data_IF_651923795740
#
_entry.id   IF_651923795740
#
_cell.length_a   1.000
_cell.length_b   1.000
_cell.length_c   1.000
_cell.angle_alpha   90.00
_cell.angle_beta   90.00
_cell.angle_gamma   90.00
#
_symmetry.space_group_name_H-M   'P 1'
#
loop_
_entity.id
_entity.type
_entity.pdbx_description
1 polymer ?
#
# COMPACT_ATOMS: atom_id res chain seq x y z
N UNK A 1 -30.50 4.93 -43.56
CA UNK A 1 -31.04 3.90 -44.95
C UNK A 1 -31.26 4.92 -46.01
N UNK A 2 -31.92 6.20 -45.63
CA UNK A 2 -32.48 6.58 -47.38
C UNK A 2 -30.79 7.48 -48.32
N UNK A 3 -29.83 7.49 -47.22
CA UNK A 3 -28.85 7.79 -48.04
C UNK A 3 -27.98 6.76 -49.71
N UNK A 4 -28.36 5.41 -48.96
CA UNK A 4 -27.75 4.93 -50.07
C UNK A 4 -29.06 4.08 -50.76
N UNK A 5 -30.04 4.38 -50.27
CA UNK A 5 -31.38 4.77 -51.80
C UNK A 5 -31.52 5.84 -52.83
N UNK A 6 -30.70 7.08 -52.32
CA UNK A 6 -30.39 8.27 -53.22
C UNK A 6 -29.54 8.01 -54.15
N UNK A 7 -28.45 6.95 -53.80
CA UNK A 7 -27.15 6.72 -54.36
C UNK A 7 -27.47 5.39 -55.49
N UNK A 8 -28.33 4.38 -55.12
CA UNK A 8 -29.16 3.61 -55.71
C UNK A 8 -29.83 4.01 -56.97
N UNK A 9 -30.99 4.71 -56.18
CA UNK A 9 -32.00 5.52 -56.98
C UNK A 9 -31.01 6.27 -58.35
N UNK A 10 -29.57 6.88 -58.01
CA UNK A 10 -29.39 8.01 -58.99
C UNK A 10 -28.38 6.31 -60.15
N UNK A 11 -27.57 5.49 -59.73
CA UNK A 11 -26.98 4.16 -60.13
C UNK A 11 -28.31 3.42 -60.85
N UNK A 12 -29.68 3.49 -60.23
CA UNK A 12 -30.57 2.50 -61.24
C UNK A 12 -31.13 3.62 -62.22
N UNK A 13 -31.40 4.77 -62.34
CA UNK A 13 -31.23 6.24 -63.14
C UNK A 13 -30.46 5.87 -64.69
N UNK A 14 -29.20 5.46 -63.85
CA UNK A 14 -28.03 5.85 -65.07
C UNK A 14 -27.85 4.82 -66.32
N UNK A 15 -28.28 3.41 -64.96
CA UNK A 15 -28.79 2.34 -66.21
C UNK A 15 -29.51 2.53 -66.88
N UNK A 16 -31.21 2.77 -66.63
CA UNK A 16 -32.37 2.62 -67.46
C UNK A 16 -32.14 3.64 -68.73
N UNK A 17 -31.21 4.84 -68.42
CA UNK A 17 -30.59 5.74 -69.48
C UNK A 17 -30.01 4.87 -70.69
N UNK A 18 -28.84 4.18 -69.92
CA UNK A 18 -28.37 3.52 -71.18
C UNK A 18 -29.04 2.73 -71.82
N UNK A 19 -29.38 2.02 -71.31
CA UNK A 19 -30.82 0.95 -72.19
C UNK A 19 -31.85 1.54 -73.35
N UNK A 20 -32.25 2.75 -72.05
CA UNK A 20 -32.54 4.03 -73.56
C UNK A 20 -32.08 4.04 -74.87
N UNK A 21 -30.87 4.67 -75.03
CA UNK A 21 -30.01 4.89 -75.96
C UNK A 21 -29.44 3.53 -76.64
N UNK A 22 -29.62 2.17 -76.09
CA UNK A 22 -29.16 1.45 -76.53
C UNK A 22 -30.77 1.01 -77.58
N UNK A 23 -31.64 1.20 -77.23
CA UNK A 23 -33.03 0.65 -78.18
C UNK A 23 -33.36 1.51 -78.95
N UNK A 24 -32.64 2.94 -78.67
CA UNK A 24 -32.76 3.93 -80.21
C UNK A 24 -31.29 3.80 -80.84
N UNK A 25 -31.06 2.41 -81.31
CA UNK A 25 -29.73 2.54 -81.90
C UNK A 25 -29.72 1.26 -82.98
N UNK A 26 -30.98 0.25 -82.58
CA UNK A 26 -31.52 -0.45 -83.67
C UNK A 26 -31.89 0.07 -85.02
N UNK A 27 -30.85 0.69 -86.28
CA UNK A 27 -31.52 1.30 -87.54
C UNK A 27 -30.23 1.04 -88.10
N UNK A 28 -29.41 0.21 -88.78
CA UNK A 28 -28.63 -0.59 -89.56
C UNK A 28 -28.31 0.99 -90.62
N UNK A 29 -27.20 1.40 -90.76
CA UNK A 29 -26.22 1.84 -92.07
C UNK A 29 -24.94 2.07 -92.01
N UNK A 30 -24.11 1.23 -92.48
CA UNK A 30 -22.37 1.59 -92.48
C UNK A 30 -21.97 2.52 -93.02
N UNK A 31 -21.68 3.37 -92.75
CA UNK A 31 -20.45 4.39 -93.34
C UNK A 31 -20.08 5.68 -92.87
N UNK A 32 -19.24 6.45 -92.99
CA UNK A 32 -18.94 7.74 -92.07
C UNK A 32 -20.48 8.74 -92.49
N UNK A 33 -21.47 8.88 -91.53
CA UNK A 33 -22.29 10.04 -91.93
C UNK A 33 -21.54 10.88 -90.51
N UNK A 34 -21.52 12.56 -91.00
CA UNK A 34 -20.97 13.55 -90.54
C UNK A 34 -22.01 13.57 -89.82
N UNK A 35 -21.47 14.47 -89.18
CA UNK A 35 -22.90 15.00 -87.46
C UNK A 35 -24.37 14.81 -88.06
N UNK A 36 -24.78 14.18 -87.47
CA UNK A 36 -26.44 13.89 -87.82
C UNK A 36 -27.42 15.08 -86.89
N UNK A 37 -28.47 15.08 -87.23
CA UNK A 37 -29.24 16.32 -85.87
C UNK A 37 -29.51 15.14 -84.74
N UNK A 38 -29.37 14.51 -85.18
CA UNK A 38 -29.73 13.40 -83.74
C UNK A 38 -28.93 13.19 -82.88
N UNK A 39 -27.78 13.37 -82.94
CA UNK A 39 -26.81 13.18 -82.26
C UNK A 39 -26.75 14.56 -81.19
N UNK A 40 -26.78 16.04 -81.87
CA UNK A 40 -26.91 16.77 -81.35
C UNK A 40 -28.09 16.88 -80.06
N UNK A 41 -28.91 16.04 -80.06
CA UNK A 41 -29.82 15.74 -78.93
C UNK A 41 -29.07 14.71 -78.15
N UNK A 42 -28.60 13.93 -78.82
CA UNK A 42 -27.70 13.26 -77.66
C UNK A 42 -26.67 13.79 -76.72
N UNK A 43 -26.01 14.25 -77.41
CA UNK A 43 -25.31 15.22 -76.76
C UNK A 43 -25.88 16.29 -75.58
N UNK A 44 -26.96 16.72 -75.98
CA UNK A 44 -27.18 18.30 -75.27
C UNK A 44 -28.59 17.25 -74.40
N UNK A 45 -28.54 15.99 -74.39
CA UNK A 45 -29.45 15.37 -72.82
C UNK A 45 -28.19 14.34 -72.25
N UNK A 46 -27.04 14.00 -72.84
CA UNK A 46 -26.22 13.90 -71.66
C UNK A 46 -25.49 14.68 -71.23
N UNK A 47 -25.20 16.14 -71.69
CA UNK A 47 -24.86 17.29 -70.94
C UNK A 47 -25.63 17.69 -69.82
N UNK A 48 -26.94 17.50 -69.85
CA UNK A 48 -28.04 18.19 -69.11
C UNK A 48 -28.11 16.90 -68.18
N UNK A 49 -27.62 15.57 -68.23
CA UNK A 49 -28.02 14.82 -67.51
C UNK A 49 -26.50 14.41 -66.26
N UNK A 50 -24.91 15.06 -67.00
CA UNK A 50 -23.83 15.41 -66.40
C UNK A 50 -24.29 16.23 -65.58
N UNK A 51 -24.64 17.74 -65.67
CA UNK A 51 -24.60 18.70 -65.18
C UNK A 51 -26.07 18.15 -63.79
N UNK A 52 -27.06 17.47 -63.75
CA UNK A 52 -27.69 16.96 -63.15
C UNK A 52 -27.28 16.01 -62.17
N UNK A 53 -26.53 15.56 -62.63
CA UNK A 53 -25.49 13.84 -62.08
C UNK A 53 -24.43 15.17 -60.98
N UNK A 54 -23.90 16.20 -61.44
CA UNK A 54 -22.66 17.21 -60.89
C UNK A 54 -23.40 17.48 -59.53
N UNK A 55 -24.43 18.32 -59.81
CA UNK A 55 -25.34 18.89 -59.07
C UNK A 55 -25.74 18.15 -57.71
N UNK A 56 -26.14 16.91 -58.11
CA UNK A 56 -26.88 15.99 -57.42
C UNK A 56 -25.32 15.56 -56.78
N UNK A 57 -24.46 15.39 -57.12
CA UNK A 57 -23.08 14.37 -56.44
C UNK A 57 -22.31 14.93 -55.47
N UNK A 58 -22.36 16.83 -56.16
CA UNK A 58 -21.27 17.57 -55.47
C UNK A 58 -20.98 18.09 -53.48
N UNK A 59 -22.13 17.70 -53.14
CA UNK A 59 -22.63 17.43 -52.02
C UNK A 59 -22.15 16.49 -50.89
N UNK A 60 -22.85 15.48 -51.44
CA UNK A 60 -22.96 13.93 -50.47
C UNK A 60 -20.99 13.11 -50.57
N UNK A 61 -21.09 13.74 -51.82
CA UNK A 61 -19.57 12.83 -52.13
C UNK A 61 -18.54 14.00 -51.06
N UNK A 62 -18.49 15.28 -51.13
CA UNK A 62 -17.73 16.47 -50.50
C UNK A 62 -18.07 15.98 -48.90
N UNK A 63 -19.25 15.64 -48.34
CA UNK A 63 -19.42 15.36 -46.72
C UNK A 63 -19.11 13.89 -46.53
N UNK A 64 -18.77 12.92 -47.98
CA UNK A 64 -18.25 11.47 -47.29
C UNK A 64 -16.65 11.60 -47.20
N UNK A 65 -15.67 12.38 -47.85
CA UNK A 65 -14.30 12.76 -47.68
C UNK A 65 -14.22 13.98 -46.20
N UNK A 66 -15.15 14.35 -46.25
CA UNK A 66 -14.95 15.84 -44.84
C UNK A 66 -15.48 14.60 -43.40
N UNK A 67 -16.43 13.92 -43.55
CA UNK A 67 -16.57 13.12 -42.38
C UNK A 67 -15.63 11.93 -42.34
N UNK A 68 -15.06 11.29 -43.34
CA UNK A 68 -14.01 10.46 -42.84
C UNK A 68 -12.86 10.78 -42.26
N UNK A 69 -12.66 12.54 -43.00
CA UNK A 69 -10.91 13.62 -42.21
C UNK A 69 -11.39 13.48 -41.60
N UNK A 70 -12.59 14.50 -40.30
CA UNK A 70 -12.86 14.60 -39.33
C UNK A 70 -12.99 13.01 -38.39
N UNK A 71 -13.07 12.07 -39.20
CA UNK A 71 -13.24 10.84 -38.18
C UNK A 71 -12.02 10.77 -37.89
N UNK A 72 -11.33 10.54 -38.53
CA UNK A 72 -9.30 10.03 -38.46
C UNK A 72 -9.14 10.97 -37.96
N UNK A 73 -9.47 12.23 -37.33
CA UNK A 73 -8.65 13.56 -37.07
C UNK A 73 -8.96 13.23 -35.55
N UNK A 74 -10.57 13.20 -35.10
CA UNK A 74 -10.86 12.76 -33.71
C UNK A 74 -10.23 11.34 -33.45
N UNK A 75 -9.91 10.26 -34.33
CA UNK A 75 -9.47 9.48 -33.49
C UNK A 75 -7.73 9.57 -33.25
N UNK A 76 -7.21 9.99 -33.95
CA UNK A 76 -5.44 10.83 -33.92
C UNK A 76 -5.84 11.60 -32.42
N UNK A 77 -6.42 12.86 -32.57
CA UNK A 77 -6.81 13.39 -31.00
C UNK A 77 -6.95 12.33 -29.80
N UNK A 78 -8.22 11.73 -29.68
CA UNK A 78 -8.35 10.94 -28.89
C UNK A 78 -7.12 10.31 -28.66
N UNK A 79 -6.59 9.36 -29.25
CA UNK A 79 -4.95 8.30 -29.09
C UNK A 79 -3.91 8.96 -28.31
N UNK A 80 -3.83 10.51 -28.81
CA UNK A 80 -2.66 11.56 -28.49
C UNK A 80 -3.21 12.27 -26.89
N UNK A 81 -4.29 12.36 -26.61
CA UNK A 81 -4.86 12.40 -25.36
C UNK A 81 -4.65 11.03 -24.32
N UNK A 82 -5.13 10.00 -24.94
CA UNK A 82 -5.22 8.77 -24.38
C UNK A 82 -3.63 8.42 -23.83
N UNK A 83 -2.93 8.36 -24.79
CA UNK A 83 -1.42 8.48 -24.75
C UNK A 83 -0.93 9.37 -23.35
N UNK A 84 -1.29 10.60 -24.02
CA UNK A 84 -0.56 12.01 -22.85
C UNK A 84 -0.88 11.46 -21.02
N UNK A 85 -2.44 11.22 -21.34
CA UNK A 85 -2.83 10.57 -19.51
C UNK A 85 -2.30 9.01 -19.47
N UNK A 86 -1.77 8.49 -20.32
CA UNK A 86 -0.99 7.01 -19.52
C UNK A 86 0.18 7.47 -19.26
N UNK A 87 0.95 8.75 -20.54
CA UNK A 87 2.77 8.88 -19.97
C UNK A 87 2.32 9.61 -17.96
N UNK A 88 1.04 10.47 -18.09
CA UNK A 88 1.31 11.19 -17.02
C UNK A 88 1.24 10.44 -16.02
N UNK A 89 -0.44 9.61 -15.90
CA UNK A 89 0.03 8.31 -14.69
C UNK A 89 1.10 7.12 -14.88
N UNK A 90 2.01 7.06 -15.33
CA UNK A 90 2.56 6.15 -15.49
C UNK A 90 4.15 7.26 -14.62
N UNK A 91 3.69 8.59 -14.94
CA UNK A 91 4.73 9.71 -13.97
C UNK A 91 4.69 9.14 -12.41
N UNK A 92 3.20 9.85 -12.27
CA UNK A 92 2.97 10.08 -11.01
C UNK A 92 2.89 8.48 -10.17
N UNK A 93 2.38 7.43 -10.98
CA UNK A 93 2.91 5.96 -10.16
C UNK A 93 4.14 5.87 -9.96
N UNK A 94 5.55 6.20 -11.21
CA UNK A 94 6.58 5.89 -11.21
C UNK A 94 7.41 6.66 -9.60
N UNK A 95 6.83 8.10 -9.42
CA UNK A 95 6.90 8.87 -8.08
C UNK A 95 6.22 8.69 -7.18
N UNK A 96 5.23 7.57 -7.31
CA UNK A 96 4.67 7.55 -5.91
C UNK A 96 5.70 6.04 -5.38
N UNK A 97 6.01 5.37 -6.38
CA UNK A 97 6.59 4.32 -6.03
C UNK A 97 8.14 4.28 -5.25
N UNK A 98 8.83 5.39 -6.28
CA UNK A 98 9.83 5.99 -5.54
C UNK A 98 9.32 6.59 -4.13
N UNK A 99 8.63 7.11 -3.45
CA UNK A 99 8.15 7.81 -2.56
C UNK A 99 7.84 6.68 -1.30
N UNK A 100 7.00 5.74 -1.93
CA UNK A 100 6.80 4.44 -1.10
C UNK A 100 8.10 3.87 -0.72
N UNK A 101 8.96 3.35 -1.63
CA UNK A 101 10.69 2.63 -1.45
C UNK A 101 11.31 3.88 -0.23
N UNK A 102 11.40 5.04 -0.31
CA UNK A 102 11.91 5.66 1.09
C UNK A 102 11.32 6.12 2.08
N UNK A 103 10.05 5.67 2.07
CA UNK A 103 8.92 5.91 3.32
C UNK A 103 9.30 4.19 4.14
N UNK A 104 8.97 3.40 2.72
CA UNK A 104 9.53 2.00 3.74
C UNK A 104 11.05 1.97 4.04
N UNK A 105 12.16 2.12 3.65
CA UNK A 105 13.18 2.31 3.97
C UNK A 105 13.35 3.42 5.29
N UNK A 106 12.88 4.42 5.06
CA UNK A 106 12.39 4.71 6.53
C UNK A 106 11.84 4.36 7.33
N UNK A 107 10.80 3.89 7.93
CA UNK A 107 10.12 2.83 8.60
C UNK A 107 11.32 2.41 9.32
N UNK A 108 12.38 1.01 7.96
CA UNK A 108 12.91 -0.22 8.63
C UNK A 108 13.76 0.80 9.62
N UNK A 109 14.40 2.08 9.37
CA UNK A 109 15.55 2.52 10.04
C UNK A 109 15.11 2.94 11.13
N UNK A 110 13.89 3.32 11.09
CA UNK A 110 13.01 3.86 12.56
C UNK A 110 12.84 2.75 13.27
N UNK A 111 12.24 1.63 12.85
CA UNK A 111 11.99 0.28 13.94
C UNK A 111 13.43 0.13 14.40
N UNK A 112 14.54 0.12 13.49
CA UNK A 112 15.75 -0.39 13.82
C UNK A 112 16.36 0.24 14.72
N UNK A 113 16.44 1.93 14.76
CA UNK A 113 16.79 3.01 15.76
C UNK A 113 15.74 2.00 17.33
N UNK A 114 14.30 2.14 16.76
CA UNK A 114 14.15 2.04 18.26
C UNK A 114 14.23 0.44 18.79
N UNK A 115 14.33 -0.01 18.05
CA UNK A 115 14.38 -1.52 18.57
C UNK A 115 16.25 -1.33 19.30
N UNK A 116 17.13 -0.17 18.83
CA UNK A 116 18.29 -0.66 19.60
C UNK A 116 18.03 0.19 20.72
N UNK A 117 17.68 1.16 21.19
CA UNK A 117 17.36 2.22 22.06
C UNK A 117 16.09 1.13 23.37
N UNK A 118 15.39 0.86 22.85
CA UNK A 118 14.36 -0.57 23.78
C UNK A 118 15.15 -1.43 23.95
N UNK A 119 16.60 -1.83 23.29
CA UNK A 119 17.62 -3.35 24.14
C UNK A 119 18.43 -2.30 24.94
N UNK A 120 18.48 -0.85 24.99
CA UNK A 120 19.63 0.02 25.56
C UNK A 120 19.42 -0.12 26.82
N UNK A 121 17.64 0.53 26.99
CA UNK A 121 17.21 0.59 27.93
C UNK A 121 16.66 -0.80 28.90
N UNK A 122 16.60 -1.75 28.46
CA UNK A 122 16.20 -2.98 28.73
C UNK A 122 17.71 -3.50 30.11
N UNK A 123 18.68 -3.27 28.54
CA UNK A 123 19.83 -4.04 30.09
C UNK A 123 20.23 -2.94 30.88
N UNK A 124 20.13 -1.23 30.94
CA UNK A 124 20.46 -0.89 31.73
C UNK A 124 19.53 -0.58 32.98
N UNK A 125 18.49 -1.31 32.76
CA UNK A 125 17.12 -1.74 33.59
C UNK A 125 17.65 -2.75 34.26
N UNK A 126 17.91 -3.64 33.75
CA UNK A 126 18.30 -5.01 33.99
C UNK A 126 19.87 -4.95 35.08
N UNK A 127 20.38 -3.83 34.78
CA UNK A 127 21.71 -3.68 35.43
C UNK A 127 21.66 -3.19 36.98
N UNK A 128 20.76 -2.10 36.49
CA UNK A 128 20.26 -1.76 37.77
C UNK A 128 19.42 -2.36 38.94
N UNK A 129 18.47 -3.12 37.93
CA UNK A 129 17.93 -4.49 39.03
C UNK A 129 19.00 -4.98 39.69
N UNK A 130 20.14 -5.72 39.17
CA UNK A 130 20.75 -7.01 39.61
C UNK A 130 21.46 -5.75 40.72
N UNK A 131 22.37 -4.74 40.66
CA UNK A 131 22.77 -4.00 41.62
C UNK A 131 22.06 -3.65 42.62
N UNK A 132 20.40 -3.69 42.38
CA UNK A 132 19.32 -3.44 44.30
C UNK A 132 19.22 -4.45 44.48
N UNK A 133 19.14 -5.66 43.88
CA UNK A 133 19.14 -7.15 44.01
C UNK A 133 20.36 -7.50 44.77
N UNK A 134 21.74 -7.10 44.40
CA UNK A 134 23.01 -7.71 45.20
C UNK A 134 22.71 -6.73 46.65
N UNK A 135 22.89 -5.75 46.43
CA UNK A 135 22.99 -4.46 47.71
C UNK A 135 21.78 -5.25 49.16
N UNK A 136 20.21 -5.42 48.30
CA UNK A 136 19.28 -6.08 49.26
C UNK A 136 19.82 -7.65 49.79
N UNK A 137 20.44 -8.58 48.95
CA UNK A 137 20.93 -9.58 49.05
C UNK A 137 22.03 -9.51 50.17
N UNK A 138 23.24 -8.60 50.29
CA UNK A 138 24.09 -7.88 51.07
C UNK A 138 23.66 -7.47 52.47
N UNK A 139 22.57 -6.65 52.22
CA UNK A 139 21.64 -6.14 53.81
C UNK A 139 20.87 -7.64 54.37
N UNK A 140 20.47 -8.36 53.61
CA UNK A 140 19.56 -9.53 54.60
C UNK A 140 20.44 -10.58 54.93
N UNK A 141 21.61 -10.83 54.40
CA UNK A 141 23.08 -11.53 55.06
C UNK A 141 23.43 -10.91 55.98
N UNK A 142 23.87 -9.68 56.40
CA UNK A 142 24.03 -8.69 57.25
C UNK A 142 22.94 -9.27 58.44
N UNK A 143 21.44 -8.94 57.92
CA UNK A 143 20.63 -9.29 59.01
C UNK A 143 20.69 -10.40 59.78
N UNK A 144 20.41 -11.38 58.78
CA UNK A 144 20.56 -13.11 59.26
C UNK A 144 21.74 -13.22 59.88
N UNK A 145 22.97 -12.91 59.77
CA UNK A 145 24.06 -13.02 60.42
C UNK A 145 24.02 -12.28 61.64
N UNK A 146 23.78 -11.13 62.28
CA UNK A 146 23.68 -10.40 63.34
C UNK A 146 22.38 -11.25 63.99
N UNK A 147 20.95 -11.85 63.58
CA UNK A 147 20.66 -12.78 63.82
C UNK A 147 20.61 -13.90 64.89
N UNK A 148 21.37 -14.63 63.69
CA UNK A 148 22.27 -15.73 63.73
C UNK A 148 23.18 -15.53 65.55
N UNK A 149 24.10 -14.62 65.60
CA UNK A 149 24.78 -14.27 66.72
C UNK A 149 24.07 -14.12 68.24
N UNK A 150 22.68 -13.63 67.41
CA UNK A 150 21.75 -12.90 69.28
C UNK A 150 21.52 -14.60 69.16
N UNK A 151 20.43 -15.13 68.25
CA UNK A 151 20.86 -16.54 68.87
C UNK A 151 21.60 -17.42 69.38
N UNK A 152 22.99 -17.38 69.14
CA UNK A 152 24.18 -18.10 69.37
C UNK A 152 24.41 -17.75 70.95
N UNK A 153 24.00 -16.57 71.24
CA UNK A 153 23.99 -16.02 72.17
C UNK A 153 23.43 -16.36 73.50
N UNK A 154 22.19 -17.01 73.29
CA UNK A 154 21.21 -17.29 74.18
C UNK A 154 21.21 -18.56 74.04
N UNK A 155 22.04 -18.98 73.21
CA UNK A 155 22.07 -20.61 73.25
C UNK A 155 23.17 -21.03 74.46
N UNK A 156 24.43 -20.22 74.31
CA UNK A 156 25.64 -20.30 74.83
C UNK A 156 25.29 -19.61 76.39
N UNK A 157 24.41 -18.90 76.79
CA UNK A 157 23.89 -18.11 77.91
C UNK A 157 23.52 -19.32 78.71
N UNK A 158 22.39 -19.99 78.17
CA UNK A 158 21.46 -21.08 78.59
C UNK A 158 22.09 -21.93 78.66
N UNK A 159 23.11 -22.55 77.85
CA UNK A 159 24.18 -23.95 78.20
C UNK A 159 25.16 -23.25 79.74
N UNK A 160 25.27 -22.09 79.63
CA UNK A 160 26.10 -21.76 80.84
C UNK A 160 25.68 -21.55 82.08
N UNK A 161 24.63 -21.64 81.98
CA UNK A 161 23.24 -21.38 83.25
C UNK A 161 23.27 -22.63 83.61
N UNK A 162 22.85 -23.67 82.74
CA UNK A 162 22.94 -25.11 83.27
C UNK A 162 24.61 -25.98 84.07
N UNK A 163 25.15 -25.53 83.10
CA UNK A 163 26.68 -26.09 83.56
C UNK A 163 26.81 -25.27 84.80
N UNK A 164 26.65 -23.94 85.12
CA UNK A 164 27.02 -23.29 86.69
C UNK A 164 26.15 -23.74 87.63
N UNK A 165 24.83 -24.37 87.15
CA UNK A 165 23.59 -24.93 88.36
C UNK A 165 24.30 -26.56 88.65
N UNK A 166 24.91 -26.77 87.56
CA UNK A 166 25.47 -28.55 87.73
C UNK A 166 26.29 -27.92 89.15
N UNK A 167 27.49 -27.43 88.59
CA UNK A 167 28.96 -26.86 89.71
C UNK A 167 28.83 -26.73 90.40
N UNK A 168 27.35 -25.12 90.95
CA UNK A 168 27.16 -24.86 92.27
C UNK A 168 26.46 -26.33 93.14
N UNK A 169 25.43 -27.05 92.25
CA UNK A 169 25.19 -28.35 93.11
C UNK A 169 25.66 -29.39 93.78
N UNK A 170 27.61 -29.74 92.70
CA UNK A 170 28.38 -30.18 92.87
C UNK A 170 29.37 -29.82 94.07
N UNK A 171 29.56 -28.40 94.27
CA UNK A 171 30.71 -27.88 95.45
C UNK A 171 30.06 -27.17 96.16
N UNK A 172 28.71 -27.44 96.21
CA UNK A 172 27.53 -26.74 97.71
C UNK A 172 28.46 -27.20 98.98
N UNK A 173 29.05 -26.13 100.17
CA UNK A 173 29.67 -26.74 101.14
C UNK A 173 28.34 -26.04 102.52
N UNK A 174 28.61 -26.93 103.58
CA UNK A 174 27.76 -26.15 104.72
C UNK A 174 27.29 -25.01 104.81
N UNK A 175 29.16 -24.55 105.10
CA UNK A 175 29.33 -23.01 105.13
C UNK A 175 28.96 -22.23 104.37
N UNK A 176 28.47 -22.37 103.23
CA UNK A 176 28.35 -21.92 101.89
C UNK A 176 26.34 -21.30 102.06
N UNK A 177 25.79 -22.64 102.02
CA UNK A 177 24.57 -22.73 103.07
C UNK A 177 24.32 -21.81 103.90
N UNK A 178 24.85 -21.69 104.94
CA UNK A 178 24.70 -20.74 106.50
C UNK A 178 24.80 -19.34 105.93
N UNK A 179 25.67 -19.14 104.99
CA UNK A 179 26.27 -17.94 104.98
C UNK A 179 25.18 -16.82 103.55
N UNK A 180 24.59 -18.11 102.77
CA UNK A 180 23.57 -17.60 102.40
C UNK A 180 22.21 -17.22 102.83
N UNK A 181 22.02 -17.93 103.90
CA UNK A 181 20.83 -17.83 105.04
C UNK A 181 20.53 -16.30 105.69
N UNK A 182 21.93 -16.05 105.95
CA UNK A 182 22.52 -14.91 106.97
C UNK A 182 22.39 -13.61 105.70
N UNK A 183 22.99 -13.24 104.50
CA UNK A 183 22.78 -12.46 103.53
C UNK A 183 21.47 -12.61 103.09
N UNK A 184 20.46 -13.66 103.17
CA UNK A 184 19.05 -13.08 102.59
C UNK A 184 18.27 -12.14 104.04
N UNK A 185 18.39 -12.99 105.03
CA UNK A 185 18.24 -12.20 106.10
C UNK A 185 18.17 -10.68 106.07
N UNK A 186 19.84 -10.66 105.96
CA UNK A 186 19.87 -9.25 105.44
C UNK A 186 19.63 -7.91 104.53
N UNK A 187 19.28 -8.66 103.46
CA UNK A 187 18.81 -8.21 102.78
C UNK A 187 16.93 -8.17 102.28
N UNK A 188 16.68 -8.95 103.35
CA UNK A 188 14.90 -8.69 103.62
C UNK A 188 14.46 -7.89 104.89
N UNK A 189 15.52 -7.46 105.92
CA UNK A 189 15.37 -6.65 107.08
C UNK A 189 15.51 -5.19 106.53
#
# INVERSE_FOLDING_TARGET
MKRNSIMMFIITALLFFFVGVALGASGGESGPKGWVATDTYRVMNFAVLVGALFFILRKPVAQFFSSRIKGIENQLSELETKKKDAEQKLEEYTEKLAQLDKEAKKIVDDYIRQGNEAKARILQEAESVADKLKEQALRNIDYEINQAKLRLQGEILEKAIVKAEEIIKDELTIEDHDRLVDEYLEKVA
#
